data_IF_234330265763
#
_entry.id   IF_234330265763
#
_cell.length_a   1.000
_cell.length_b   1.000
_cell.length_c   1.000
_cell.angle_alpha   90.00
_cell.angle_beta   90.00
_cell.angle_gamma   90.00
#
_symmetry.space_group_name_H-M   'P 1'
#
loop_
_entity.id
_entity.type
_entity.pdbx_description
1 polymer ?
#
# COMPACT_ATOMS: atom_id res chain seq x y z
N UNK A 1 -16.54 -13.03 -1.64
CA UNK A 1 -15.32 -13.68 -1.39
C UNK A 1 -14.41 -12.04 -1.57
N UNK A 2 -13.25 -11.99 -0.81
CA UNK A 2 -12.69 -10.75 -1.38
C UNK A 2 -11.70 -10.87 -2.38
N UNK A 3 -11.51 -10.43 -3.40
CA UNK A 3 -10.70 -10.38 -4.25
C UNK A 3 -9.25 -10.68 -3.71
N UNK A 4 -8.45 -11.76 -4.50
CA UNK A 4 -7.06 -11.32 -4.61
C UNK A 4 -5.89 -10.29 -5.02
N UNK A 5 -5.16 -9.98 -4.16
CA UNK A 5 -4.49 -8.72 -4.32
C UNK A 5 -4.06 -8.70 -5.88
N UNK A 6 -3.54 -9.82 -6.28
CA UNK A 6 -3.20 -9.62 -8.24
C UNK A 6 -4.33 -9.49 -8.93
N UNK A 7 -5.54 -9.96 -8.81
CA UNK A 7 -6.84 -9.82 -9.44
C UNK A 7 -7.20 -8.16 -9.24
N UNK A 8 -7.14 -7.53 -8.04
CA UNK A 8 -7.39 -5.86 -7.74
C UNK A 8 -6.23 -5.03 -8.38
N UNK A 9 -5.43 -5.55 -8.44
CA UNK A 9 -4.39 -4.77 -9.75
C UNK A 9 -4.90 -4.73 -10.78
N UNK A 10 -5.22 -6.10 -11.49
CA UNK A 10 -5.54 -6.15 -12.70
C UNK A 10 -6.74 -5.36 -12.57
N UNK A 11 -7.82 -5.07 -11.83
CA UNK A 11 -9.13 -4.46 -11.75
C UNK A 11 -8.20 -3.04 -12.18
N UNK A 12 -7.62 -2.81 -11.91
CA UNK A 12 -7.44 -1.02 -11.60
C UNK A 12 -5.76 -0.72 -12.69
N UNK A 13 -5.85 -1.50 -13.40
CA UNK A 13 -4.66 -1.83 -14.84
C UNK A 13 -3.67 -1.44 -14.63
N UNK A 14 -2.45 -1.96 -12.91
CA UNK A 14 -1.84 -2.07 -12.51
C UNK A 14 -0.72 -3.54 -13.14
N UNK A 15 0.27 -2.73 -13.73
CA UNK A 15 1.11 -4.06 -14.57
C UNK A 15 2.10 -4.89 -13.36
N UNK A 16 2.38 -4.12 -11.95
CA UNK A 16 2.71 -5.02 -11.00
C UNK A 16 2.41 -6.22 -10.64
N UNK A 17 3.34 -7.31 -9.91
CA UNK A 17 2.90 -8.44 -9.38
C UNK A 17 2.23 -7.73 -7.99
N UNK A 18 1.78 -8.91 -7.58
CA UNK A 18 1.13 -8.56 -6.24
C UNK A 18 2.61 -8.90 -5.05
N UNK A 19 3.49 -9.60 -5.23
CA UNK A 19 4.62 -9.41 -4.58
C UNK A 19 5.52 -8.30 -4.60
N UNK A 20 5.84 -7.88 -5.96
CA UNK A 20 5.97 -6.32 -6.19
C UNK A 20 5.76 -5.17 -5.15
N UNK A 21 4.06 -4.90 -5.63
CA UNK A 21 2.94 -4.25 -4.82
C UNK A 21 3.21 -4.39 -3.31
N UNK A 22 3.62 -5.31 -2.74
CA UNK A 22 3.58 -5.38 -0.96
C UNK A 22 5.00 -5.00 -0.69
N UNK A 23 6.16 -5.48 -1.59
CA UNK A 23 7.81 -4.86 -1.68
C UNK A 23 7.65 -3.79 -1.71
N UNK A 24 6.95 -3.08 -2.59
CA UNK A 24 6.60 -1.46 -2.75
C UNK A 24 6.35 -0.40 -1.39
N UNK A 25 5.27 -0.84 -0.77
CA UNK A 25 4.26 -0.82 -0.22
C UNK A 25 5.67 -0.76 1.00
N UNK A 26 6.02 -1.90 1.33
CA UNK A 26 7.23 -2.22 2.87
C UNK A 26 8.29 -0.78 2.51
N UNK A 27 8.73 -0.86 1.28
CA UNK A 27 9.70 -0.02 1.15
C UNK A 27 9.79 1.77 1.43
N UNK A 28 8.26 2.08 0.78
CA UNK A 28 8.32 3.41 0.63
C UNK A 28 7.51 3.94 2.55
N UNK A 29 7.12 2.67 3.16
CA UNK A 29 6.56 2.83 4.55
C UNK A 29 8.10 3.32 5.21
N UNK A 30 9.11 2.38 4.55
CA UNK A 30 10.27 2.77 5.61
C UNK A 30 11.09 4.16 5.41
N UNK A 31 11.06 4.46 3.78
CA UNK A 31 11.64 5.35 3.55
C UNK A 31 11.04 6.64 4.17
N UNK A 32 9.52 6.45 4.24
CA UNK A 32 8.77 7.83 4.10
C UNK A 32 8.71 8.10 5.70
N UNK A 33 8.22 7.10 6.65
CA UNK A 33 7.83 7.20 7.75
C UNK A 33 9.02 6.01 8.93
N UNK A 34 10.45 6.33 9.04
CA UNK A 34 11.39 5.38 9.33
C UNK A 34 10.96 4.96 10.48
N UNK A 35 10.45 6.43 11.77
CA UNK A 35 9.79 6.01 13.35
C UNK A 35 8.95 6.24 13.17
N UNK A 36 7.62 6.23 12.46
CA UNK A 36 6.45 5.70 12.23
C UNK A 36 5.98 4.42 12.26
N UNK A 37 4.81 3.87 13.24
CA UNK A 37 4.03 2.66 13.10
C UNK A 37 2.87 2.70 11.93
N UNK A 38 2.60 1.73 11.21
CA UNK A 38 1.60 1.66 10.33
C UNK A 38 -0.04 2.65 11.31
N UNK A 39 -0.30 1.95 12.02
CA UNK A 39 -1.43 2.63 12.77
C UNK A 39 -1.35 4.22 12.82
N UNK A 40 -0.10 4.63 12.97
CA UNK A 40 0.14 6.40 13.05
C UNK A 40 0.10 6.96 11.51
N UNK A 41 0.59 6.35 10.54
CA UNK A 41 0.13 6.96 9.05
C UNK A 41 -1.68 6.48 9.27
N UNK A 42 -2.04 5.35 9.49
CA UNK A 42 -3.98 5.02 8.96
C UNK A 42 -4.66 6.11 9.55
N UNK A 43 -4.09 6.35 10.82
CA UNK A 43 -5.15 7.60 11.68
C UNK A 43 -4.31 9.12 11.31
N UNK A 44 -4.12 9.14 10.84
CA UNK A 44 -3.21 10.67 10.60
C UNK A 44 -3.61 11.18 8.74
N UNK A 45 -4.93 11.57 8.19
CA UNK A 45 -4.94 11.32 6.91
C UNK A 45 -3.82 12.01 6.04
N UNK A 46 -4.04 13.20 6.52
CA UNK A 46 -2.16 13.67 5.59
C UNK A 46 -1.47 12.78 5.49
N UNK A 47 -0.86 11.85 6.21
CA UNK A 47 0.11 11.03 6.23
C UNK A 47 -0.27 10.14 4.97
N UNK A 48 -1.47 9.10 5.59
CA UNK A 48 -2.24 8.45 4.60
C UNK A 48 -2.46 8.79 3.79
N UNK A 49 -2.72 10.00 2.86
CA UNK A 49 -3.04 10.70 1.97
C UNK A 49 -1.27 11.04 0.60
N UNK A 50 -0.70 11.15 1.47
CA UNK A 50 0.76 11.28 0.94
C UNK A 50 1.56 9.78 0.90
N UNK A 51 0.93 9.20 1.60
CA UNK A 51 1.70 7.73 1.35
C UNK A 51 1.05 6.97 0.31
N UNK A 52 -0.29 6.60 0.11
CA UNK A 52 -1.09 6.65 -1.08
C UNK A 52 -0.71 7.49 -2.33
N UNK A 53 -0.68 8.41 -2.79
CA UNK A 53 0.01 8.81 -3.41
C UNK A 53 1.04 8.41 -4.23
N UNK A 54 2.67 8.38 -2.83
CA UNK A 54 3.72 7.84 -3.19
C UNK A 54 3.40 6.49 -3.61
N UNK A 55 2.78 5.37 -3.54
CA UNK A 55 2.15 4.34 -3.78
C UNK A 55 1.79 4.21 -5.27
N UNK A 56 1.03 5.47 -5.65
CA UNK A 56 0.26 5.20 -7.12
C UNK A 56 1.38 5.64 -8.00
N UNK A 57 2.04 6.77 -7.55
CA UNK A 57 3.33 7.04 -8.42
C UNK A 57 4.63 5.64 -8.64
N UNK A 58 4.77 5.09 -7.30
CA UNK A 58 6.25 4.20 -7.53
C UNK A 58 5.78 2.93 -8.49
N UNK A 59 4.27 2.49 -8.38
CA UNK A 59 4.09 1.27 -9.28
C UNK A 59 3.40 1.58 -10.34
N UNK A 60 3.16 3.23 -10.67
CA UNK A 60 2.67 3.89 -11.95
C UNK A 60 0.95 3.50 -12.34
N UNK A 61 0.25 3.39 -10.91
CA UNK A 61 -0.93 3.29 -11.28
C UNK A 61 -1.96 4.27 -11.04
N UNK A 62 -2.31 5.23 -11.30
CA UNK A 62 -2.99 6.27 -10.70
C UNK A 62 -4.63 5.80 -10.44
N UNK A 63 -4.33 4.73 -10.62
CA UNK A 63 -6.52 4.98 -10.35
C UNK A 63 -6.53 3.75 -8.92
N UNK A 64 -5.40 3.50 -8.83
CA UNK A 64 -5.60 3.33 -7.14
C UNK A 64 -5.94 4.23 -5.83
N UNK A 65 -7.31 3.18 -5.49
CA UNK A 65 -8.18 4.18 -4.69
C UNK A 65 -6.97 4.03 -3.27
N UNK A 66 -7.18 4.42 -2.35
CA UNK A 66 -6.90 4.68 -0.97
C UNK A 66 -6.94 4.01 -0.41
N UNK A 67 -8.39 3.38 0.21
CA UNK A 67 -8.77 2.26 0.50
C UNK A 67 -7.93 0.79 0.23
N UNK A 68 -7.99 0.59 -0.81
CA UNK A 68 -6.88 -0.47 -1.16
C UNK A 68 -5.39 -0.53 -0.79
N UNK A 69 -5.25 0.64 -1.28
CA UNK A 69 -3.36 0.49 -0.62
C UNK A 69 -3.43 0.49 0.79
N UNK A 70 -4.28 0.88 1.89
CA UNK A 70 -4.11 1.25 3.17
C UNK A 70 -5.03 -0.28 3.77
N UNK A 71 -5.69 -0.32 3.56
CA UNK A 71 -6.27 -2.11 3.62
C UNK A 71 -4.78 -3.23 2.96
N UNK A 72 -4.23 -3.19 2.10
CA UNK A 72 -3.09 -4.12 1.98
C UNK A 72 -2.08 -3.78 2.77
N UNK A 73 -1.62 -2.38 3.23
CA UNK A 73 -1.20 -2.19 4.37
C UNK A 73 -1.07 -2.99 5.31
N UNK A 74 -2.45 -2.70 6.02
CA UNK A 74 -2.80 -3.32 7.25
C UNK A 74 -2.66 -4.66 7.16
N UNK A 75 -3.39 -5.21 6.20
CA UNK A 75 -2.44 -6.82 6.10
C UNK A 75 -1.42 -7.30 6.19
N UNK A 76 -0.37 -6.45 5.77
CA UNK A 76 1.29 -6.98 5.62
C UNK A 76 1.63 -6.58 7.22
N UNK A 77 0.49 -5.67 7.89
CA UNK A 77 1.32 -5.62 9.31
C UNK A 77 0.74 -6.76 10.52
N UNK A 78 -0.73 -7.45 9.91
CA UNK A 78 -1.54 -7.98 10.66
C UNK A 78 -0.65 -9.63 10.45
N UNK A 79 0.15 -9.59 9.41
CA UNK A 79 1.36 -11.28 8.79
C UNK A 79 2.10 -10.84 9.91
N UNK A 80 2.99 -9.44 10.33
CA UNK A 80 3.77 -9.16 11.13
C UNK A 80 5.42 -9.36 10.42
N UNK A 81 6.00 -9.10 11.48
CA UNK A 81 7.52 -9.30 11.02
C UNK A 81 8.06 -10.71 11.39
N UNK A 82 7.97 -11.52 10.36
CA UNK A 82 8.40 -13.19 10.63
C UNK A 82 9.26 -13.09 11.90
#
# INVERSE_FOLDING_TARGET
MPMKLEDELKLYGCEVSADEFESRLADLLAAMYPNLNTEQILYHPDNAKRYCEAVRCSVKCPGLPDEMILRRLQNIRKRGPA
#
